data_IF_885319507376
#
_entry.id   IF_885319507376
#
_cell.length_a   1.000
_cell.length_b   1.000
_cell.length_c   1.000
_cell.angle_alpha   90.00
_cell.angle_beta   90.00
_cell.angle_gamma   90.00
#
_symmetry.space_group_name_H-M   'P 1'
#
loop_
_entity.id
_entity.type
_entity.pdbx_description
1 polymer ?
#
# COMPACT_ATOMS: atom_id res chain seq x y z
N UNK A 1 -19.19 7.91 16.53
CA UNK A 1 -18.51 6.57 16.96
C UNK A 1 -17.70 6.58 16.11
N UNK A 2 -15.89 6.06 15.79
CA UNK A 2 -15.48 5.63 14.59
C UNK A 2 -15.05 4.53 15.54
N UNK A 3 -14.79 3.09 14.71
CA UNK A 3 -14.44 2.12 14.95
C UNK A 3 -15.11 0.92 14.19
N UNK A 4 -15.47 -0.03 14.41
CA UNK A 4 -15.23 -1.67 13.36
C UNK A 4 -16.01 -2.49 14.86
N UNK A 5 -17.56 -2.43 14.63
CA UNK A 5 -18.27 -3.77 15.95
C UNK A 5 -18.49 -4.90 14.89
N UNK A 6 -18.18 -5.94 15.02
CA UNK A 6 -18.20 -7.21 15.08
C UNK A 6 -18.22 -7.99 15.71
N UNK A 7 -19.23 -9.12 16.09
CA UNK A 7 -19.33 -10.20 17.04
C UNK A 7 -18.90 -11.79 16.37
N UNK A 8 -18.45 -11.81 15.44
CA UNK A 8 -17.79 -12.83 14.75
C UNK A 8 -16.35 -13.45 15.17
N UNK A 9 -15.98 -14.57 14.96
CA UNK A 9 -14.63 -15.31 15.43
C UNK A 9 -14.12 -14.82 14.13
N UNK A 10 -13.26 -14.46 14.07
CA UNK A 10 -12.67 -13.62 12.84
C UNK A 10 -10.95 -14.49 13.46
N UNK A 11 -10.46 -15.43 11.94
CA UNK A 11 -9.48 -15.74 11.64
C UNK A 11 -8.81 -15.26 10.77
N UNK A 12 -9.03 -14.02 10.23
CA UNK A 12 -7.91 -13.38 9.45
C UNK A 12 -8.18 -11.92 8.53
N UNK A 13 -7.18 -10.94 8.55
CA UNK A 13 -7.59 -9.92 8.14
C UNK A 13 -6.81 -8.98 7.28
N UNK A 14 -7.48 -8.23 6.25
CA UNK A 14 -6.25 -7.74 5.21
C UNK A 14 -6.61 -6.44 5.20
N UNK A 15 -5.96 -5.70 5.05
CA UNK A 15 -6.15 -3.54 4.93
C UNK A 15 -5.47 -3.75 3.73
N UNK A 16 -6.55 -2.69 2.62
CA UNK A 16 -6.61 -2.78 1.42
C UNK A 16 -7.29 -1.66 0.78
N UNK A 17 -6.91 -0.88 -0.10
CA UNK A 17 -7.91 -0.10 -1.09
C UNK A 17 -8.70 -1.06 -1.97
N UNK A 18 -9.57 -1.36 -1.94
CA UNK A 18 -10.37 -2.97 -2.97
C UNK A 18 -10.57 -1.87 -4.00
N UNK A 19 -11.21 -0.26 -3.74
CA UNK A 19 -11.67 0.49 -5.13
C UNK A 19 -10.79 1.82 -5.37
N UNK A 20 -9.96 1.57 -5.24
CA UNK A 20 -8.90 2.37 -5.54
C UNK A 20 -9.09 4.11 -5.42
N UNK A 21 -9.68 4.33 -4.44
CA UNK A 21 -10.12 5.43 -3.98
C UNK A 21 -9.11 6.55 -3.17
N UNK A 22 -8.18 5.88 -2.82
CA UNK A 22 -6.81 6.20 -1.74
C UNK A 22 -7.49 5.99 -0.03
N UNK A 23 -8.29 5.09 -0.34
CA UNK A 23 -8.89 5.15 0.91
C UNK A 23 -8.75 3.64 1.89
N UNK A 24 -7.91 3.21 3.25
CA UNK A 24 -7.89 1.84 2.72
C UNK A 24 -9.27 0.94 3.71
N UNK A 25 -9.90 0.09 2.85
CA UNK A 25 -11.01 -0.76 3.34
C UNK A 25 -10.10 -2.04 4.59
N UNK A 26 -11.09 -3.01 4.88
CA UNK A 26 -10.86 -4.23 5.88
C UNK A 26 -11.55 -4.97 5.21
N UNK A 27 -11.54 -6.41 4.61
CA UNK A 27 -11.66 -7.64 4.82
C UNK A 27 -11.67 -8.51 5.73
N UNK A 28 -11.99 -9.26 6.45
CA UNK A 28 -12.24 -10.23 7.93
C UNK A 28 -12.69 -11.79 6.73
N UNK A 29 -12.24 -12.56 7.18
CA UNK A 29 -12.54 -14.20 7.23
C UNK A 29 -12.54 -14.25 8.49
N UNK A 30 -13.86 -14.67 8.82
CA UNK A 30 -14.42 -15.51 10.07
C UNK A 30 -14.50 -16.96 10.04
N UNK A 31 -14.64 -17.25 10.87
CA UNK A 31 -14.71 -19.23 10.95
C UNK A 31 -16.25 -19.41 10.79
N UNK A 32 -16.56 -20.62 10.16
CA UNK A 32 -18.55 -21.08 9.82
C UNK A 32 -19.26 -19.67 9.51
N UNK A 33 -18.77 -19.40 8.86
CA UNK A 33 -19.52 -16.90 8.19
C UNK A 33 -18.96 -16.82 7.33
N UNK A 34 -19.90 -16.03 6.72
CA UNK A 34 -19.15 -15.54 5.55
C UNK A 34 -17.92 -14.12 5.71
N UNK A 35 -17.05 -14.54 4.96
CA UNK A 35 -16.45 -13.34 4.79
C UNK A 35 -16.94 -11.57 4.79
N UNK A 36 -16.46 -10.89 5.56
CA UNK A 36 -17.05 -9.17 6.11
C UNK A 36 -15.83 -8.08 4.52
N UNK A 37 -16.70 -7.17 4.21
CA UNK A 37 -15.79 -6.52 3.90
C UNK A 37 -16.29 -5.37 4.68
N UNK A 38 -15.19 -4.38 5.14
CA UNK A 38 -15.82 -2.92 5.75
C UNK A 38 -14.89 -1.52 4.35
N UNK A 39 -16.24 -0.94 3.80
CA UNK A 39 -15.69 -0.01 2.86
C UNK A 39 -15.11 0.85 3.96
N UNK A 40 -14.00 1.80 3.92
CA UNK A 40 -13.25 3.35 4.45
C UNK A 40 -14.63 4.31 3.74
N UNK A 41 -15.49 4.85 4.76
CA UNK A 41 -15.95 6.25 4.21
C UNK A 41 -15.72 7.38 4.45
N UNK A 42 -15.07 7.43 5.36
CA UNK A 42 -14.59 8.46 6.27
C UNK A 42 -14.06 9.87 4.89
N UNK A 43 -14.27 11.23 5.42
CA UNK A 43 -14.09 12.44 5.25
C UNK A 43 -12.33 12.53 5.56
N UNK A 44 -11.93 13.32 4.31
CA UNK A 44 -10.88 14.97 5.69
C UNK A 44 -9.73 13.82 6.05
N UNK A 45 -9.11 12.77 5.47
CA UNK A 45 -8.21 11.34 5.11
C UNK A 45 -6.88 11.96 5.13
N UNK A 46 -6.44 13.11 4.34
CA UNK A 46 -5.69 14.06 4.03
C UNK A 46 -5.09 12.90 2.34
N UNK A 47 -4.08 13.33 1.76
CA UNK A 47 -3.58 12.48 0.69
C UNK A 47 -2.58 11.23 0.98
N UNK A 48 -2.43 10.51 -0.04
CA UNK A 48 -1.67 9.40 0.04
C UNK A 48 -0.93 9.58 -1.03
N UNK A 49 -0.21 7.62 -0.76
CA UNK A 49 0.72 7.40 -2.37
C UNK A 49 0.55 5.84 -1.90
N UNK A 50 0.30 4.87 -3.01
CA UNK A 50 0.19 3.79 -3.07
C UNK A 50 1.86 3.14 -4.08
N UNK A 51 2.24 2.46 -3.35
CA UNK A 51 3.62 1.84 -4.35
C UNK A 51 3.48 0.57 -4.81
N UNK A 52 3.35 0.33 -5.58
CA UNK A 52 3.63 -1.62 -5.89
C UNK A 52 5.04 -1.68 -6.68
N UNK A 53 6.11 -2.55 -5.88
CA UNK A 53 7.39 -2.60 -6.27
C UNK A 53 7.71 -3.74 -7.25
N UNK A 54 8.69 -3.99 -8.16
CA UNK A 54 9.18 -4.59 -9.42
C UNK A 54 10.28 -5.10 -9.41
N UNK A 55 10.88 -5.85 -9.17
CA UNK A 55 12.03 -6.26 -9.55
C UNK A 55 12.39 -7.21 -11.07
N UNK A 56 13.41 -7.33 -11.78
CA UNK A 56 13.75 -8.36 -12.38
C UNK A 56 14.20 -9.92 -12.46
N UNK A 57 14.33 -10.13 -11.12
CA UNK A 57 15.08 -11.40 -10.48
C UNK A 57 13.32 -12.13 -10.13
N UNK A 58 14.13 -13.30 -9.86
CA UNK A 58 12.94 -14.44 -9.58
C UNK A 58 12.01 -13.90 -8.15
N UNK A 59 12.80 -13.03 -7.38
CA UNK A 59 11.53 -12.05 -6.21
C UNK A 59 10.94 -10.71 -7.28
N UNK A 60 10.11 -11.22 -7.56
CA UNK A 60 9.47 -9.75 -8.45
C UNK A 60 8.81 -8.60 -7.55
N UNK A 61 8.46 -8.75 -5.95
CA UNK A 61 7.78 -8.21 -6.11
C UNK A 61 8.59 -7.55 -5.06
N UNK A 62 9.99 -7.44 -5.39
CA UNK A 62 10.94 -6.88 -4.27
C UNK A 62 10.58 -7.48 -2.72
N UNK A 63 10.40 -8.29 -1.93
CA UNK A 63 10.32 -9.01 -0.78
C UNK A 63 11.37 -9.02 -0.10
N UNK A 64 11.59 -8.15 1.06
CA UNK A 64 12.41 -7.74 1.85
C UNK A 64 13.25 -6.59 1.50
N UNK A 65 12.74 -5.65 0.59
CA UNK A 65 13.08 -3.87 -0.07
C UNK A 65 12.62 -3.20 0.98
N UNK A 66 12.71 -2.20 1.48
CA UNK A 66 12.42 -0.87 2.16
C UNK A 66 12.24 0.34 1.26
N UNK A 67 11.29 0.41 1.68
CA UNK A 67 10.37 1.75 1.09
C UNK A 67 10.64 3.19 2.29
N UNK A 68 11.32 3.95 1.75
CA UNK A 68 11.54 5.58 2.68
C UNK A 68 10.39 6.55 1.84
N UNK A 69 9.70 6.92 2.90
CA UNK A 69 8.70 8.28 2.38
C UNK A 69 9.09 9.42 2.94
N UNK A 70 9.29 10.55 2.51
CA UNK A 70 9.39 11.89 3.28
C UNK A 70 8.60 12.55 2.53
N UNK A 71 8.25 13.54 3.67
CA UNK A 71 7.66 14.61 3.63
C UNK A 71 8.37 15.85 4.49
N UNK A 72 7.55 17.03 4.70
CA UNK A 72 7.78 17.51 5.67
C UNK A 72 7.52 17.65 6.93
N UNK A 73 6.27 16.52 7.55
CA UNK A 73 6.06 16.05 8.81
C UNK A 73 7.45 15.20 9.11
N UNK A 74 8.25 14.09 8.26
CA UNK A 74 9.14 13.33 8.50
C UNK A 74 9.39 12.25 7.92
N UNK A 75 10.19 11.35 8.24
CA UNK A 75 10.42 9.90 6.81
C UNK A 75 9.29 8.60 7.55
N UNK A 76 8.78 8.25 6.96
CA UNK A 76 7.63 6.93 6.85
C UNK A 76 9.09 5.97 6.03
N UNK A 77 8.85 4.61 7.17
CA UNK A 77 9.86 3.56 6.88
C UNK A 77 9.23 2.35 6.84
N UNK A 78 9.34 1.54 5.70
CA UNK A 78 8.16 0.42 6.07
C UNK A 78 9.34 -1.01 4.87
N UNK A 79 9.40 -1.98 5.39
CA UNK A 79 9.49 -3.29 4.80
C UNK A 79 8.58 -3.91 3.90
N UNK A 80 8.71 -4.13 2.95
CA UNK A 80 8.31 -5.15 1.61
C UNK A 80 8.21 -6.78 2.53
N UNK A 81 6.60 -7.03 2.87
CA UNK A 81 6.95 -8.33 3.37
C UNK A 81 5.61 -9.06 2.60
N UNK A 82 6.51 -10.34 2.36
CA UNK A 82 5.16 -11.64 2.05
C UNK A 82 4.29 -12.19 2.99
N UNK A 83 2.94 -11.91 3.12
CA UNK A 83 2.76 -12.12 4.26
C UNK A 83 2.62 -10.77 5.20
N UNK A 84 1.33 -10.84 5.92
CA UNK A 84 0.69 -10.10 7.11
C UNK A 84 -0.30 -10.13 7.94
N UNK A 85 -0.78 -9.55 9.02
CA UNK A 85 -1.72 -9.94 9.77
C UNK A 85 -1.72 -11.07 10.77
N UNK A 86 -2.94 -11.80 11.15
CA UNK A 86 -3.09 -13.32 11.68
C UNK A 86 -3.70 -13.71 10.18
N UNK A 87 -3.02 -15.03 9.82
CA UNK A 87 -3.64 -16.13 9.03
C UNK A 87 -4.04 -15.01 7.53
N UNK A 88 -3.60 -14.06 6.93
CA UNK A 88 -3.77 -13.14 6.19
C UNK A 88 -2.37 -12.67 5.26
N UNK A 89 -2.23 -11.82 4.13
CA UNK A 89 -1.18 -11.06 3.93
C UNK A 89 -1.71 -9.80 2.92
N UNK A 90 -0.43 -8.84 2.96
CA UNK A 90 -0.72 -7.73 1.93
C UNK A 90 -0.14 -8.16 0.64
N UNK A 91 -1.20 -7.56 -0.58
CA UNK A 91 -0.13 -8.01 -2.13
C UNK A 91 -0.67 -7.19 -3.17
N UNK A 92 0.10 -6.24 -3.59
CA UNK A 92 -0.37 -5.26 -4.79
C UNK A 92 0.59 -3.99 -4.03
N UNK A 93 -0.26 -2.97 -3.83
CA UNK A 93 -0.01 -1.51 -3.32
C UNK A 93 0.18 -1.22 -1.94
N UNK A 94 1.49 -0.77 -1.68
CA UNK A 94 1.89 -0.38 -0.36
C UNK A 94 0.88 1.19 -0.14
N UNK A 95 0.40 1.10 0.95
CA UNK A 95 -0.18 2.53 1.26
C UNK A 95 0.50 3.40 2.42
N UNK A 96 0.73 4.77 1.82
CA UNK A 96 1.56 5.80 2.93
C UNK A 96 0.48 6.95 3.10
N UNK A 97 0.08 7.04 3.70
CA UNK A 97 -0.73 8.52 3.91
C UNK A 97 0.45 9.40 4.38
N UNK A 98 -0.26 10.77 3.90
CA UNK A 98 0.89 11.92 3.41
C UNK A 98 0.21 12.94 4.43
N UNK A 99 -0.66 12.86 5.06
CA UNK A 99 -1.47 13.84 5.84
C UNK A 99 -1.73 14.66 4.71
N UNK A 100 -1.85 16.51 4.63
CA UNK A 100 -1.86 17.28 3.80
C UNK A 100 -0.85 17.62 2.70
N UNK A 101 0.20 16.71 2.50
CA UNK A 101 1.32 17.23 1.28
C UNK A 101 0.99 16.64 0.33
N UNK A 102 1.31 17.85 -0.23
CA UNK A 102 0.68 17.42 -2.04
C UNK A 102 1.93 16.93 -2.98
N UNK A 103 2.76 16.65 -2.72
CA UNK A 103 4.04 15.21 -3.04
C UNK A 103 4.99 14.78 -1.59
N UNK A 104 5.62 13.77 -2.17
CA UNK A 104 6.52 13.55 -0.98
C UNK A 104 7.83 12.92 -1.94
N UNK A 105 9.01 12.71 -1.12
CA UNK A 105 10.15 12.41 -2.00
C UNK A 105 10.25 10.89 -1.29
N UNK A 106 10.54 9.77 -2.27
CA UNK A 106 10.25 8.12 -2.38
C UNK A 106 11.78 7.97 -2.25
N UNK A 107 12.27 6.54 -1.35
CA UNK A 107 13.48 5.96 -1.79
C UNK A 107 12.96 4.98 -1.68
N UNK A 108 13.81 3.80 -2.55
CA UNK A 108 13.31 2.33 -2.34
C UNK A 108 14.75 1.61 -1.80
N UNK A 109 15.15 1.04 -0.59
CA UNK A 109 16.22 -0.15 -0.86
C UNK A 109 16.19 -1.15 -0.90
N UNK A 110 16.90 -1.92 -1.83
CA UNK A 110 15.98 -3.27 -2.44
C UNK A 110 16.62 -4.02 -1.66
N UNK A 111 16.56 -5.51 -1.99
CA UNK A 111 16.90 -6.69 -1.51
C UNK A 111 18.07 -7.04 -1.18
N UNK A 112 19.31 -7.01 -2.35
CA UNK A 112 20.31 -6.89 -2.30
C UNK A 112 21.09 -5.90 -1.61
N UNK A 113 20.11 -5.23 -1.06
CA UNK A 113 20.83 -3.73 -0.25
C UNK A 113 21.28 -2.36 -0.99
N UNK A 114 21.00 -2.26 -2.86
CA UNK A 114 21.39 -1.34 -3.39
C UNK A 114 20.70 -0.23 -3.14
N UNK A 115 20.76 0.86 -2.66
CA UNK A 115 19.72 2.02 -2.63
C UNK A 115 19.52 2.83 -3.74
N UNK A 116 18.37 3.02 -4.63
CA UNK A 116 17.75 3.90 -5.12
C UNK A 116 17.99 5.23 -4.87
N UNK A 117 18.06 6.30 -6.51
CA UNK A 117 17.90 7.74 -5.71
C UNK A 117 16.70 8.16 -5.08
N UNK A 118 16.57 9.16 -4.99
CA UNK A 118 15.55 9.75 -3.86
C UNK A 118 14.51 10.31 -5.45
N UNK A 119 13.34 10.21 -5.50
CA UNK A 119 12.44 10.86 -6.42
C UNK A 119 11.35 11.62 -5.82
N UNK A 120 10.89 12.59 -6.98
CA UNK A 120 9.98 13.67 -5.88
C UNK A 120 8.47 12.90 -7.02
N UNK A 121 7.29 12.27 -6.04
CA UNK A 121 6.26 12.11 -6.62
C UNK A 121 5.05 13.08 -6.09
N UNK A 122 3.86 12.99 -7.16
CA UNK A 122 2.43 13.93 -6.89
C UNK A 122 1.82 13.02 -5.41
N UNK A 123 1.16 13.73 -4.78
CA UNK A 123 0.33 12.86 -3.85
C UNK A 123 -0.74 12.58 -4.60
N UNK A 124 -1.90 11.53 -4.61
CA UNK A 124 -2.70 11.23 -4.58
C UNK A 124 -3.38 10.11 -5.53
N UNK A 125 -2.15 9.47 -5.74
CA UNK A 125 -1.45 8.04 -7.01
C UNK A 125 -0.88 6.69 -6.63
N UNK A 126 -1.26 6.04 -7.29
CA UNK A 126 -0.85 4.93 -7.95
C UNK A 126 0.58 4.49 -8.57
N UNK A 127 1.84 4.46 -7.92
CA UNK A 127 2.66 4.14 -8.39
C UNK A 127 3.01 2.88 -8.96
N UNK A 128 3.77 2.10 -9.61
CA UNK A 128 4.84 1.10 -9.96
C UNK A 128 5.86 1.50 -9.92
N UNK A 129 6.81 1.29 -9.41
CA UNK A 129 8.74 1.52 -9.37
C UNK A 129 9.11 0.09 -9.15
N UNK A 130 10.03 0.55 -10.45
CA UNK A 130 10.93 -1.47 -11.14
C UNK A 130 12.45 -0.46 -10.66
N UNK A 131 13.44 -1.66 -10.70
CA UNK A 131 14.56 -1.79 -9.92
C UNK A 131 15.05 -0.77 -11.19
N UNK A 132 15.99 -0.01 -10.88
CA UNK A 132 16.82 0.79 -12.03
C UNK A 132 15.85 1.92 -12.49
N UNK A 133 14.49 1.99 -12.49
CA UNK A 133 14.34 2.95 -13.30
C UNK A 133 12.92 4.14 -12.21
N UNK A 134 12.97 5.32 -12.45
CA UNK A 134 12.05 6.35 -12.42
C UNK A 134 10.34 5.95 -12.09
N UNK A 135 9.65 6.08 -10.41
CA UNK A 135 8.56 5.50 -10.40
C UNK A 135 7.46 6.08 -11.45
N UNK A 136 6.30 5.46 -11.77
CA UNK A 136 5.39 5.38 -12.84
C UNK A 136 4.22 5.48 -12.55
N UNK A 137 3.16 6.31 -12.78
CA UNK A 137 2.16 6.28 -12.54
C UNK A 137 1.25 5.12 -12.94
N UNK A 138 0.78 4.39 -12.16
CA UNK A 138 0.09 3.19 -12.71
C UNK A 138 -1.78 3.60 -12.74
N UNK A 139 -2.35 3.51 -13.55
CA UNK A 139 -3.96 3.60 -14.01
C UNK A 139 -4.61 2.46 -14.29
N UNK A 140 -5.28 2.10 -13.62
CA UNK A 140 -6.18 1.09 -13.54
C UNK A 140 -6.34 0.53 -15.41
N UNK A 141 -6.23 -0.40 -15.98
CA UNK A 141 -6.69 -0.74 -17.10
C UNK A 141 -8.42 -0.51 -17.63
N UNK A 142 -8.71 -0.17 -18.44
CA UNK A 142 -10.04 0.66 -19.11
C UNK A 142 -10.53 -0.67 -19.16
N UNK A 143 -11.61 -1.30 -18.72
CA UNK A 143 -12.58 -2.34 -18.70
C UNK A 143 -12.85 -2.11 -20.45
N UNK A 144 -12.28 -3.51 -20.55
CA UNK A 144 -12.45 -3.74 -22.34
C UNK A 144 -14.23 -3.97 -21.81
N UNK A 145 -14.63 -3.16 -22.60
CA UNK A 145 -16.22 -3.42 -22.43
C UNK A 145 -16.50 -4.74 -23.66
#
# INVERSE_FOLDING_TARGET
>A
VSGIESYSIARGAMLSDFNLDGKIDLVVVNRRENVKIWRNISSDLGSFIALRLQSPTSNRDAIGAWVEVKTASGVQRREITSGGGHVSGQNGYWHFGLGNAKSAEIRVIWPDDTEGPWYTIDAGQFYSVSYGEAPKPWVPPSRAN
#
